data_IF_958286735931
#
_entry.id   IF_958286735931
#
_cell.length_a   1.000
_cell.length_b   1.000
_cell.length_c   1.000
_cell.angle_alpha   90.00
_cell.angle_beta   90.00
_cell.angle_gamma   90.00
#
_symmetry.space_group_name_H-M   'P 1'
#
loop_
_entity.id
_entity.type
_entity.pdbx_description
1 polymer ?
#
# COMPACT_ATOMS: atom_id res chain seq x y z
N UNK A 1 -43.89 21.08 -61.88
CA UNK A 1 -42.44 20.33 -62.72
C UNK A 1 -41.98 19.67 -61.23
N UNK A 2 -42.21 18.86 -60.41
CA UNK A 2 -41.57 17.16 -60.68
C UNK A 2 -40.33 17.70 -59.41
N UNK A 3 -40.18 17.12 -58.54
CA UNK A 3 -39.52 15.38 -57.81
C UNK A 3 -38.27 15.45 -57.89
N UNK A 4 -37.53 14.75 -56.88
CA UNK A 4 -38.07 13.28 -56.25
C UNK A 4 -36.78 13.64 -54.96
N UNK A 5 -36.75 12.74 -54.04
CA UNK A 5 -37.45 11.91 -53.11
C UNK A 5 -36.76 12.02 -51.49
N UNK A 6 -37.31 12.19 -50.73
CA UNK A 6 -37.15 11.60 -49.56
C UNK A 6 -37.40 9.95 -49.26
N UNK A 7 -37.43 9.61 -47.82
CA UNK A 7 -37.16 8.30 -47.90
C UNK A 7 -35.88 7.40 -48.04
N UNK A 8 -35.38 6.36 -46.60
CA UNK A 8 -35.93 5.50 -46.14
C UNK A 8 -35.34 5.49 -44.95
N UNK A 9 -35.79 5.29 -43.75
CA UNK A 9 -35.06 4.80 -42.46
C UNK A 9 -34.94 6.65 -41.14
N UNK A 10 -36.23 6.54 -41.21
CA UNK A 10 -35.95 7.03 -39.91
C UNK A 10 -37.53 7.03 -39.46
N UNK A 11 -36.93 5.96 -38.43
CA UNK A 11 -37.77 4.94 -36.85
C UNK A 11 -37.11 5.14 -35.54
N UNK A 12 -37.61 5.12 -34.64
CA UNK A 12 -37.97 5.97 -33.92
C UNK A 12 -37.05 6.19 -32.71
N UNK A 13 -36.93 6.82 -31.89
CA UNK A 13 -36.41 7.13 -30.16
C UNK A 13 -38.08 6.30 -29.80
N UNK A 14 -38.01 5.39 -28.86
CA UNK A 14 -39.08 5.03 -27.68
C UNK A 14 -39.37 3.67 -28.15
N UNK A 15 -38.77 2.75 -27.48
CA UNK A 15 -39.36 1.70 -26.85
C UNK A 15 -38.33 0.83 -25.97
N UNK A 16 -38.92 0.26 -24.75
CA UNK A 16 -37.62 -0.31 -24.15
C UNK A 16 -37.72 -2.19 -24.09
N UNK A 17 -36.79 -2.53 -24.22
CA UNK A 17 -36.09 -4.14 -24.62
C UNK A 17 -36.59 -4.81 -23.35
N UNK A 18 -37.65 -4.53 -23.48
CA UNK A 18 -38.39 -5.94 -22.51
C UNK A 18 -39.61 -6.50 -23.05
N UNK A 19 -38.81 -7.99 -23.63
CA UNK A 19 -39.71 -8.79 -23.85
C UNK A 19 -39.12 -9.42 -25.90
N UNK A 20 -37.57 -10.10 -26.18
CA UNK A 20 -37.28 -11.26 -26.90
C UNK A 20 -37.20 -12.56 -26.20
N UNK A 21 -37.97 -13.35 -26.53
CA UNK A 21 -38.17 -14.68 -26.47
C UNK A 21 -37.28 -15.37 -27.03
N UNK A 22 -36.24 -16.79 -26.20
CA UNK A 22 -35.18 -17.16 -26.96
C UNK A 22 -35.59 -18.03 -28.22
N UNK A 23 -36.36 -17.92 -28.67
CA UNK A 23 -36.95 -19.66 -29.61
C UNK A 23 -36.97 -19.16 -30.78
N UNK A 24 -36.62 -18.42 -32.08
CA UNK A 24 -36.44 -18.29 -33.22
C UNK A 24 -35.15 -18.10 -34.25
N UNK A 25 -34.09 -18.83 -33.42
CA UNK A 25 -32.71 -18.87 -34.15
C UNK A 25 -32.02 -19.84 -33.80
N UNK A 26 -32.36 -21.52 -34.78
CA UNK A 26 -31.20 -22.50 -34.28
C UNK A 26 -30.53 -21.94 -35.50
N UNK A 27 -28.83 -21.72 -34.92
CA UNK A 27 -28.02 -22.28 -35.85
C UNK A 27 -27.67 -20.47 -36.32
N UNK A 28 -26.75 -20.08 -35.65
CA UNK A 28 -25.79 -18.69 -35.68
C UNK A 28 -24.76 -18.60 -34.27
N UNK A 29 -25.31 -18.66 -33.40
CA UNK A 29 -25.03 -17.59 -31.72
C UNK A 29 -23.19 -17.99 -31.53
N UNK A 30 -22.38 -18.78 -32.34
CA UNK A 30 -21.36 -19.48 -31.56
C UNK A 30 -20.20 -18.06 -32.26
N UNK A 31 -20.09 -17.60 -33.66
CA UNK A 31 -19.77 -16.63 -34.21
C UNK A 31 -19.81 -15.67 -33.99
N UNK A 32 -20.89 -15.30 -33.55
CA UNK A 32 -21.30 -13.37 -33.43
C UNK A 32 -20.57 -12.99 -32.22
N UNK A 33 -20.48 -14.13 -30.76
CA UNK A 33 -19.54 -13.80 -29.32
C UNK A 33 -18.45 -13.07 -29.31
N UNK A 34 -17.38 -13.59 -30.45
CA UNK A 34 -16.02 -13.40 -30.17
C UNK A 34 -15.64 -12.07 -31.13
N UNK A 35 -16.84 -12.13 -32.32
CA UNK A 35 -16.52 -10.72 -32.98
C UNK A 35 -17.17 -9.82 -32.28
N UNK A 36 -18.52 -9.70 -31.35
CA UNK A 36 -19.09 -8.85 -30.55
C UNK A 36 -18.06 -8.26 -29.18
N UNK A 37 -17.29 -9.47 -29.12
CA UNK A 37 -16.15 -9.18 -27.85
C UNK A 37 -14.83 -8.19 -28.39
N UNK A 38 -14.61 -8.35 -29.94
CA UNK A 38 -13.51 -7.88 -30.59
C UNK A 38 -13.95 -6.36 -31.05
N UNK A 39 -15.26 -5.93 -31.17
CA UNK A 39 -15.75 -4.79 -31.45
C UNK A 39 -16.16 -4.06 -30.22
N UNK A 40 -16.50 -4.47 -28.86
CA UNK A 40 -16.28 -3.36 -28.08
C UNK A 40 -14.96 -3.36 -27.38
N UNK A 41 -13.94 -4.02 -27.80
CA UNK A 41 -12.68 -3.85 -27.18
C UNK A 41 -11.73 -2.08 -27.98
N UNK A 42 -12.20 -2.95 -29.24
CA UNK A 42 -12.25 -1.40 -30.64
C UNK A 42 -12.87 -0.44 -31.00
N UNK A 43 -13.55 -0.75 -29.59
CA UNK A 43 -14.87 0.97 -30.34
C UNK A 43 -14.89 1.33 -28.62
N UNK A 44 -14.49 0.66 -27.73
CA UNK A 44 -13.98 1.59 -26.49
C UNK A 44 -12.18 2.30 -26.20
N UNK A 45 -11.95 1.73 -27.77
CA UNK A 45 -10.59 2.57 -28.34
C UNK A 45 -10.96 3.64 -28.97
N UNK A 46 -11.98 3.23 -29.86
CA UNK A 46 -12.33 4.51 -30.82
C UNK A 46 -12.99 5.57 -30.25
N UNK A 47 -13.90 5.64 -29.47
CA UNK A 47 -14.78 6.35 -28.95
C UNK A 47 -14.20 7.05 -27.56
N UNK A 48 -13.48 8.25 -27.02
CA UNK A 48 -13.51 9.07 -26.28
C UNK A 48 -12.35 9.69 -26.60
N UNK A 49 -12.42 10.74 -27.36
CA UNK A 49 -11.50 11.73 -26.81
C UNK A 49 -11.94 12.35 -25.32
N UNK A 50 -10.70 13.27 -24.75
CA UNK A 50 -11.08 13.73 -23.82
C UNK A 50 -11.76 13.21 -22.39
N UNK A 51 -10.92 12.64 -21.76
CA UNK A 51 -11.04 12.82 -19.87
C UNK A 51 -10.32 11.93 -19.32
N UNK A 52 -9.21 12.16 -18.51
CA UNK A 52 -8.84 11.07 -17.39
C UNK A 52 -9.67 10.02 -17.01
N UNK A 53 -9.69 8.79 -17.69
CA UNK A 53 -10.34 8.47 -16.60
C UNK A 53 -10.01 7.60 -15.61
N UNK A 54 -10.57 7.99 -14.13
CA UNK A 54 -10.93 7.53 -13.04
C UNK A 54 -11.36 6.09 -13.40
N UNK A 55 -11.14 5.28 -13.21
CA UNK A 55 -10.98 3.89 -13.13
C UNK A 55 -12.72 3.89 -12.60
N UNK A 56 -13.27 2.82 -13.44
CA UNK A 56 -14.82 2.59 -13.39
C UNK A 56 -14.47 1.11 -12.62
N UNK A 57 -14.93 1.16 -11.47
CA UNK A 57 -15.05 -0.41 -11.04
C UNK A 57 -15.50 -1.42 -11.76
N UNK A 58 -14.84 -1.74 -13.30
CA UNK A 58 -15.30 -2.87 -14.46
C UNK A 58 -15.94 -4.10 -13.38
N UNK A 59 -16.79 -4.49 -13.77
CA UNK A 59 -17.81 -5.22 -13.47
C UNK A 59 -16.79 -6.30 -13.23
N UNK A 60 -16.97 -7.34 -12.18
CA UNK A 60 -16.13 -8.91 -11.99
C UNK A 60 -17.00 -9.59 -13.43
N UNK A 61 -16.26 -9.63 -14.21
CA UNK A 61 -17.03 -10.44 -15.46
C UNK A 61 -16.94 -11.68 -14.87
N UNK A 62 -18.08 -12.72 -15.14
CA UNK A 62 -17.71 -13.87 -15.47
C UNK A 62 -16.50 -14.62 -16.65
N UNK A 63 -15.30 -15.42 -16.35
CA UNK A 63 -14.33 -15.93 -16.74
C UNK A 63 -14.70 -16.75 -17.41
N UNK A 64 -15.86 -17.21 -17.83
CA UNK A 64 -16.42 -18.92 -18.21
C UNK A 64 -16.48 -19.01 -19.54
N UNK A 65 -16.15 -18.08 -20.82
CA UNK A 65 -16.57 -18.22 -21.99
C UNK A 65 -15.84 -19.19 -22.54
N UNK A 66 -15.78 -20.11 -23.17
CA UNK A 66 -14.78 -21.31 -23.49
C UNK A 66 -14.16 -20.96 -24.64
N UNK A 67 -14.08 -19.88 -24.91
CA UNK A 67 -13.21 -19.28 -26.13
C UNK A 67 -12.00 -18.66 -25.85
N UNK A 68 -11.88 -17.68 -25.27
CA UNK A 68 -11.05 -16.48 -24.67
C UNK A 68 -9.46 -17.79 -24.24
N UNK A 69 -8.79 -17.20 -24.60
CA UNK A 69 -7.91 -17.32 -24.94
C UNK A 69 -7.30 -18.99 -25.91
N UNK A 70 -7.97 -19.23 -26.41
CA UNK A 70 -7.47 -19.88 -28.03
C UNK A 70 -6.36 -19.49 -28.30
N UNK A 71 -5.93 -20.44 -29.32
CA UNK A 71 -5.11 -19.65 -30.00
C UNK A 71 -5.34 -18.84 -31.69
N UNK A 72 -6.57 -18.31 -31.77
CA UNK A 72 -7.27 -17.68 -32.67
C UNK A 72 -7.05 -16.49 -32.16
N UNK A 73 -7.66 -16.37 -30.95
CA UNK A 73 -8.08 -15.23 -29.85
C UNK A 73 -5.96 -14.79 -29.53
N UNK A 74 -5.02 -15.63 -29.40
CA UNK A 74 -4.17 -15.03 -28.87
C UNK A 74 -3.23 -14.57 -30.19
N UNK A 75 -3.39 -15.08 -31.20
CA UNK A 75 -3.12 -14.59 -32.41
C UNK A 75 -3.44 -12.94 -32.82
N UNK A 76 -4.70 -13.20 -32.64
CA UNK A 76 -5.45 -11.84 -33.13
C UNK A 76 -4.72 -10.48 -32.19
N UNK A 77 -5.31 -10.80 -30.93
CA UNK A 77 -4.24 -9.87 -29.69
C UNK A 77 -2.81 -9.82 -30.33
N UNK A 78 -1.90 -10.60 -30.47
CA UNK A 78 -0.72 -10.60 -31.03
C UNK A 78 -0.48 -9.69 -32.09
N UNK A 79 -1.13 -9.67 -33.21
CA UNK A 79 -1.30 -8.34 -34.25
C UNK A 79 -1.92 -7.60 -33.39
N UNK A 80 -2.75 -7.53 -32.73
CA UNK A 80 -2.84 -6.00 -32.28
C UNK A 80 -1.63 -5.12 -31.60
N UNK A 81 -0.76 -5.78 -30.89
CA UNK A 81 0.71 -5.33 -30.29
C UNK A 81 1.37 -4.66 -31.14
N UNK A 82 1.05 -4.43 -32.56
CA UNK A 82 1.64 -3.66 -33.51
C UNK A 82 0.89 -2.89 -34.24
N UNK A 83 -0.25 -2.30 -33.59
CA UNK A 83 -0.97 -1.43 -34.24
C UNK A 83 -0.28 0.61 -34.20
N UNK A 84 -0.74 1.38 -34.40
CA UNK A 84 0.12 2.60 -34.52
C UNK A 84 -0.48 2.98 -32.89
N UNK A 85 -1.52 3.11 -32.85
CA UNK A 85 -2.05 3.39 -31.44
C UNK A 85 -1.29 2.77 -30.13
N UNK A 86 -0.98 3.28 -29.33
CA UNK A 86 -0.32 2.31 -27.90
C UNK A 86 -1.11 2.25 -26.91
N UNK A 87 -2.96 2.54 -27.02
CA UNK A 87 -3.49 2.30 -26.31
C UNK A 87 -4.10 0.68 -26.73
N UNK A 88 -4.38 0.76 -28.34
CA UNK A 88 -4.20 -0.50 -28.19
C UNK A 88 -3.63 -2.08 -28.39
N UNK A 89 -2.22 -1.24 -28.40
CA UNK A 89 -1.20 -2.34 -27.86
C UNK A 89 -1.35 -2.24 -26.54
N UNK A 90 -1.93 -1.91 -25.77
CA UNK A 90 -1.66 -1.04 -24.22
C UNK A 90 -2.67 -2.65 -23.95
N UNK A 91 -4.09 -2.11 -24.52
CA UNK A 91 -4.95 -3.25 -24.43
C UNK A 91 -5.21 -4.64 -25.03
N UNK A 92 -4.16 -5.02 -26.11
CA UNK A 92 -3.61 -6.26 -26.53
C UNK A 92 -2.72 -6.94 -25.64
N UNK A 93 -1.75 -6.27 -24.86
CA UNK A 93 -0.99 -6.71 -23.79
C UNK A 93 -2.43 -7.30 -23.08
N UNK A 94 -2.62 -6.48 -22.22
CA UNK A 94 -3.39 -6.99 -21.41
C UNK A 94 -4.29 -7.94 -21.52
N UNK A 95 -5.36 -8.24 -22.75
CA UNK A 95 -5.66 -9.20 -22.97
C UNK A 95 -4.81 -10.63 -23.27
N UNK A 96 -3.75 -10.07 -24.03
CA UNK A 96 -2.72 -11.16 -24.21
C UNK A 96 -2.55 -12.08 -22.36
N UNK A 97 -2.44 -11.17 -21.48
CA UNK A 97 -2.59 -11.92 -19.67
C UNK A 97 -2.82 -12.12 -19.48
N UNK A 98 -4.69 -11.75 -19.57
CA UNK A 98 -5.82 -12.68 -19.17
C UNK A 98 -5.88 -14.03 -20.13
N UNK A 99 -5.64 -14.01 -21.49
CA UNK A 99 -5.97 -15.38 -21.87
C UNK A 99 -5.36 -16.47 -21.17
N UNK A 100 -4.34 -16.85 -20.34
CA UNK A 100 -3.88 -17.73 -19.72
C UNK A 100 -3.39 -19.26 -20.89
N UNK A 101 -2.72 -18.03 -21.74
CA UNK A 101 -2.49 -19.59 -22.92
C UNK A 101 -0.89 -19.35 -23.23
N UNK A 102 0.20 -19.60 -22.89
CA UNK A 102 1.42 -20.19 -23.05
C UNK A 102 1.71 -19.73 -24.54
N UNK A 103 1.26 -19.67 -25.02
CA UNK A 103 2.04 -18.77 -26.62
C UNK A 103 1.36 -17.18 -26.46
N UNK A 104 0.91 -16.91 -25.72
CA UNK A 104 0.94 -15.50 -25.38
C UNK A 104 2.20 -14.48 -25.04
N UNK A 105 2.69 -15.54 -23.98
CA UNK A 105 4.01 -14.90 -23.30
C UNK A 105 5.14 -14.48 -24.07
N UNK A 106 5.75 -15.64 -25.77
CA UNK A 106 6.35 -14.54 -26.69
C UNK A 106 6.09 -13.42 -27.09
N UNK A 107 4.62 -13.29 -27.29
CA UNK A 107 4.27 -12.30 -27.78
C UNK A 107 4.07 -10.83 -26.47
N UNK A 108 4.27 -11.09 -25.40
CA UNK A 108 4.05 -10.37 -24.41
C UNK A 108 5.77 -10.20 -24.27
N UNK A 109 6.72 -11.28 -24.21
CA UNK A 109 8.29 -10.80 -23.98
C UNK A 109 8.61 -10.07 -25.31
N UNK A 110 8.18 -9.78 -26.70
CA UNK A 110 8.55 -8.54 -27.50
C UNK A 110 8.02 -7.40 -27.45
N UNK A 111 6.58 -7.69 -26.77
CA UNK A 111 6.20 -5.94 -26.49
C UNK A 111 6.77 -5.29 -25.25
N UNK A 112 7.64 -5.99 -24.39
CA UNK A 112 8.94 -5.25 -23.18
C UNK A 112 8.90 -4.39 -23.66
N UNK A 113 9.86 -4.42 -25.16
CA UNK A 113 9.83 -3.42 -26.05
C UNK A 113 9.73 -2.28 -26.81
N UNK A 114 8.43 -2.20 -26.42
CA UNK A 114 7.71 -1.14 -26.56
C UNK A 114 8.03 0.40 -26.26
N UNK A 115 7.80 1.26 -27.62
CA UNK A 115 8.50 2.29 -27.49
C UNK A 115 7.33 3.23 -25.96
N UNK A 116 6.24 3.28 -25.69
CA UNK A 116 5.35 3.44 -24.98
C UNK A 116 5.57 2.79 -23.34
N UNK A 117 5.45 3.63 -22.36
CA UNK A 117 5.77 3.57 -20.70
C UNK A 117 4.54 2.57 -21.01
N UNK A 118 3.21 2.64 -21.18
CA UNK A 118 2.14 2.10 -20.44
C UNK A 118 2.07 1.02 -21.23
N UNK A 119 2.16 0.97 -22.43
CA UNK A 119 2.13 -0.57 -23.04
C UNK A 119 3.35 -1.63 -21.81
N UNK A 120 4.43 -1.61 -21.58
CA UNK A 120 5.62 -1.66 -21.42
C UNK A 120 4.71 -2.60 -19.60
N UNK A 121 4.22 -1.28 -18.97
CA UNK A 121 3.59 -1.56 -17.78
C UNK A 121 3.10 -2.68 -17.71
N UNK A 122 1.74 -2.24 -18.84
CA UNK A 122 0.81 -3.71 -18.90
C UNK A 122 1.35 -4.88 -19.46
N UNK A 123 2.21 -4.92 -19.91
CA UNK A 123 3.07 -6.09 -20.17
C UNK A 123 3.01 -6.97 -18.60
N UNK A 124 4.03 -6.05 -17.95
CA UNK A 124 5.24 -6.04 -16.98
C UNK A 124 3.85 -7.07 -15.81
N UNK A 125 2.58 -6.39 -15.90
CA UNK A 125 1.70 -6.47 -14.89
C UNK A 125 0.75 -7.75 -15.82
N UNK A 126 0.59 -7.94 -16.98
CA UNK A 126 0.04 -9.07 -17.74
C UNK A 126 0.65 -10.76 -17.54
N UNK A 127 2.30 -10.35 -16.87
CA UNK A 127 2.63 -11.30 -17.41
C UNK A 127 2.95 -12.28 -15.71
N UNK A 128 3.21 -10.59 -14.80
CA UNK A 128 3.14 -10.94 -13.09
C UNK A 128 1.64 -11.90 -12.60
N UNK A 129 1.12 -11.77 -13.40
CA UNK A 129 -0.65 -12.36 -13.30
C UNK A 129 -0.61 -13.74 -13.82
N UNK A 130 0.48 -14.74 -14.74
CA UNK A 130 0.39 -15.61 -15.72
C UNK A 130 0.49 -16.85 -14.76
N UNK A 131 0.07 -17.72 -15.24
CA UNK A 131 0.20 -19.24 -14.00
C UNK A 131 1.83 -19.75 -14.36
N UNK A 132 2.36 -19.27 -15.86
CA UNK A 132 3.48 -20.04 -16.08
C UNK A 132 4.78 -18.99 -15.78
N UNK A 133 5.20 -19.97 -14.16
CA UNK A 133 6.24 -18.84 -13.41
C UNK A 133 7.24 -18.73 -14.35
N UNK A 134 8.10 -19.72 -14.57
CA UNK A 134 9.53 -19.49 -15.06
C UNK A 134 9.51 -18.79 -16.07
N UNK A 135 9.13 -17.61 -17.48
CA UNK A 135 9.39 -17.23 -18.19
C UNK A 135 8.55 -15.77 -17.48
N UNK A 136 7.54 -15.33 -16.70
CA UNK A 136 7.47 -14.26 -16.43
C UNK A 136 8.38 -13.78 -15.17
N UNK A 137 9.12 -14.88 -14.11
CA UNK A 137 9.77 -14.07 -13.58
C UNK A 137 11.49 -13.91 -14.59
N UNK A 138 11.61 -14.75 -15.94
CA UNK A 138 12.77 -13.65 -16.50
C UNK A 138 12.61 -12.75 -17.02
N UNK A 139 11.12 -11.97 -17.20
CA UNK A 139 10.58 -10.86 -17.78
C UNK A 139 10.30 -9.67 -16.97
N UNK A 140 10.18 -10.00 -15.95
CA UNK A 140 10.56 -8.94 -14.84
C UNK A 140 11.15 -8.82 -14.25
N UNK A 141 12.35 -9.89 -14.19
CA UNK A 141 14.03 -9.89 -13.68
C UNK A 141 14.85 -8.47 -15.05
N UNK A 142 14.39 -8.97 -16.30
CA UNK A 142 15.49 -8.24 -17.15
C UNK A 142 14.36 -6.70 -17.37
N UNK A 143 13.48 -6.51 -16.96
CA UNK A 143 12.77 -5.29 -16.53
C UNK A 143 13.39 -4.33 -15.26
N UNK A 144 13.93 -4.86 -14.25
CA UNK A 144 14.77 -4.47 -13.32
C UNK A 144 15.48 -3.34 -13.44
N UNK A 145 16.24 -3.27 -14.79
CA UNK A 145 17.57 -2.31 -15.28
C UNK A 145 16.78 -0.97 -16.23
N UNK A 146 15.09 -1.28 -16.08
CA UNK A 146 14.22 0.24 -16.51
C UNK A 146 14.87 1.39 -16.60
N UNK A 147 15.00 2.21 -17.35
CA UNK A 147 14.64 3.83 -17.15
C UNK A 147 13.40 4.95 -16.21
N UNK A 148 12.48 4.09 -17.10
CA UNK A 148 11.24 5.15 -16.64
C UNK A 148 10.50 4.72 -15.26
N UNK A 149 10.34 5.41 -14.61
CA UNK A 149 9.92 5.66 -13.11
C UNK A 149 8.93 4.63 -12.90
N UNK A 150 8.22 4.96 -13.49
CA UNK A 150 6.25 4.24 -14.04
C UNK A 150 6.62 2.62 -14.33
N UNK A 151 7.35 2.20 -14.69
CA UNK A 151 7.66 1.23 -15.27
C UNK A 151 8.49 0.05 -14.05
N UNK A 152 9.12 0.58 -13.62
CA UNK A 152 9.97 0.24 -12.47
C UNK A 152 9.61 -0.02 -11.59
N UNK A 153 8.39 1.46 -10.95
CA UNK A 153 7.09 0.61 -10.07
C UNK A 153 6.30 -0.88 -10.35
N UNK A 154 5.64 -0.58 -11.57
CA UNK A 154 5.41 -1.77 -11.80
C UNK A 154 6.01 -2.89 -11.73
N UNK A 155 7.08 -3.14 -12.06
CA UNK A 155 8.72 -4.25 -11.94
C UNK A 155 8.58 -4.33 -10.49
N UNK A 156 8.83 -3.48 -9.51
CA UNK A 156 8.65 -3.99 -8.24
C UNK A 156 7.64 -4.70 -8.10
N UNK A 157 6.64 -3.93 -7.89
CA UNK A 157 5.43 -4.47 -7.41
C UNK A 157 5.14 -6.00 -7.54
N UNK A 158 5.67 -6.43 -9.12
CA UNK A 158 5.49 -7.37 -9.87
C UNK A 158 6.34 -8.83 -9.08
N UNK A 159 8.06 -7.85 -8.70
CA UNK A 159 8.72 -8.77 -8.04
C UNK A 159 8.14 -9.13 -6.80
N UNK A 160 7.44 -8.00 -5.96
CA UNK A 160 6.76 -8.58 -4.93
C UNK A 160 5.52 -9.77 -4.86
N UNK A 161 4.95 -9.78 -5.67
CA UNK A 161 3.66 -10.77 -6.29
C UNK A 161 3.93 -11.93 -6.88
N UNK A 162 5.05 -11.84 -7.35
CA UNK A 162 5.48 -13.56 -7.59
C UNK A 162 7.15 -14.26 -6.95
N UNK A 163 7.05 -13.62 -5.93
CA UNK A 163 8.19 -14.02 -4.51
C UNK A 163 9.19 -13.56 -4.53
N UNK A 164 9.56 -13.13 -5.83
CA UNK A 164 11.02 -13.32 -6.37
C UNK A 164 12.32 -12.68 -5.74
N UNK A 165 12.58 -13.67 -4.94
CA UNK A 165 13.64 -13.44 -3.77
C UNK A 165 15.24 -13.21 -4.72
N UNK A 166 15.41 -14.12 -6.03
CA UNK A 166 16.52 -14.16 -6.66
C UNK A 166 16.71 -12.99 -7.22
N UNK A 167 15.40 -11.73 -7.46
CA UNK A 167 16.37 -10.86 -7.65
C UNK A 167 16.36 -9.52 -6.80
N UNK A 168 16.53 -10.19 -5.49
CA UNK A 168 17.35 -9.37 -4.64
C UNK A 168 18.55 -8.43 -4.78
N UNK A 169 19.55 -8.83 -5.31
CA UNK A 169 20.88 -8.29 -5.93
C UNK A 169 20.11 -6.70 -6.65
N UNK A 170 19.45 -7.13 -7.82
CA UNK A 170 19.04 -6.36 -8.86
C UNK A 170 18.03 -5.32 -7.65
N UNK A 171 17.10 -5.39 -7.00
CA UNK A 171 16.37 -4.86 -6.18
C UNK A 171 17.48 -3.89 -5.36
N UNK A 172 18.09 -4.35 -4.55
CA UNK A 172 19.22 -3.89 -4.07
C UNK A 172 19.55 -2.20 -4.69
N UNK A 173 20.22 -3.02 -6.09
CA UNK A 173 20.88 -1.56 -6.64
C UNK A 173 19.79 -0.09 -6.71
N UNK A 174 18.28 -0.97 -6.61
CA UNK A 174 17.68 0.59 -7.13
C UNK A 174 17.73 1.50 -5.73
N UNK A 175 17.67 0.67 -4.71
CA UNK A 175 18.13 2.02 -3.52
C UNK A 175 19.07 2.66 -3.81
N UNK A 176 19.94 2.86 -4.55
CA UNK A 176 20.33 3.94 -4.91
C UNK A 176 20.42 4.40 -5.99
N UNK A 177 18.73 4.46 -6.52
CA UNK A 177 18.62 5.09 -7.75
C UNK A 177 18.56 6.56 -7.89
N UNK A 178 18.54 7.52 -8.32
CA UNK A 178 18.63 9.15 -8.63
C UNK A 178 17.03 9.20 -8.11
N UNK A 179 15.82 8.42 -8.33
CA UNK A 179 14.85 8.48 -8.60
C UNK A 179 14.01 8.07 -6.73
N UNK A 180 14.38 9.60 -5.81
CA UNK A 180 13.67 8.84 -4.20
C UNK A 180 12.50 7.84 -3.94
N UNK A 181 11.26 8.19 -5.19
CA UNK A 181 10.08 7.31 -5.00
C UNK A 181 10.27 5.25 -5.61
N UNK A 182 11.72 5.49 -6.11
CA UNK A 182 12.42 4.10 -6.84
C UNK A 182 13.01 3.80 -5.18
N UNK A 183 13.61 4.10 -5.10
CA UNK A 183 14.49 3.80 -3.67
C UNK A 183 13.11 3.53 -2.42
N UNK A 184 12.39 4.25 -2.31
CA UNK A 184 11.56 3.93 -1.46
C UNK A 184 10.78 2.77 -1.96
N UNK A 185 10.16 2.15 -2.95
CA UNK A 185 9.59 1.39 -3.55
C UNK A 185 10.46 -0.23 -3.59
N UNK A 186 12.02 0.24 -4.10
CA UNK A 186 12.75 -0.66 -3.62
C UNK A 186 13.00 -1.39 -2.45
N UNK A 187 13.00 -0.80 -1.49
CA UNK A 187 13.23 -1.04 -0.13
C UNK A 187 12.10 -1.70 0.52
N UNK A 188 11.03 -0.91 -0.30
CA UNK A 188 9.61 -1.88 0.35
C UNK A 188 9.56 -3.18 -0.19
N UNK A 189 10.04 -3.30 -1.60
CA UNK A 189 9.94 -4.55 -2.18
C UNK A 189 10.82 -5.62 -1.68
N UNK A 190 11.93 -5.12 -0.67
CA UNK A 190 12.78 -6.50 -0.10
C UNK A 190 12.19 -6.74 1.36
N UNK A 191 11.70 -5.72 1.87
CA UNK A 191 10.92 -5.71 3.10
C UNK A 191 10.11 -6.98 3.10
N UNK A 192 8.78 -6.45 2.40
CA UNK A 192 7.74 -7.42 1.78
C UNK A 192 8.71 -8.89 1.39
N UNK A 193 9.53 -9.13 0.99
CA UNK A 193 10.18 -10.26 0.48
C UNK A 193 10.99 -10.83 1.88
N UNK A 194 11.02 -10.12 2.66
CA UNK A 194 11.71 -10.40 4.14
C UNK A 194 13.42 -10.75 3.51
N UNK A 195 13.56 -10.14 2.83
CA UNK A 195 15.28 -9.87 2.77
C UNK A 195 16.25 -9.05 2.92
N UNK A 196 17.40 -9.02 3.58
CA UNK A 196 18.41 -8.09 4.26
C UNK A 196 18.95 -6.89 3.26
N UNK A 197 18.73 -6.17 4.08
CA UNK A 197 19.54 -4.64 3.44
C UNK A 197 20.97 -4.49 3.83
N UNK A 198 21.82 -4.83 2.89
CA UNK A 198 23.69 -4.39 3.50
C UNK A 198 23.86 -3.11 3.68
N UNK A 199 24.31 -3.51 5.28
CA UNK A 199 24.65 -1.82 5.94
C UNK A 199 25.27 -0.82 5.39
N UNK A 200 26.16 -1.04 4.38
CA UNK A 200 26.85 0.13 3.81
C UNK A 200 25.43 1.13 3.44
N UNK A 201 24.63 0.15 2.35
CA UNK A 201 23.07 0.60 1.66
C UNK A 201 22.34 1.05 2.85
N UNK A 202 22.28 0.51 3.54
CA UNK A 202 21.36 1.25 4.93
C UNK A 202 21.76 2.60 5.52
N UNK A 203 23.16 2.31 5.49
CA UNK A 203 24.00 3.89 5.99
C UNK A 203 23.61 4.92 4.93
N UNK A 204 24.12 4.71 3.63
CA UNK A 204 23.41 5.31 2.53
C UNK A 204 21.68 5.96 2.82
N UNK A 205 20.62 5.40 2.97
CA UNK A 205 19.35 5.24 2.86
C UNK A 205 19.24 6.20 4.04
N UNK A 206 19.76 5.70 5.65
CA UNK A 206 19.62 6.49 6.48
C UNK A 206 19.94 8.26 6.21
N UNK A 207 20.79 8.41 5.35
CA UNK A 207 21.36 9.87 5.41
C UNK A 207 20.84 10.41 3.96
N UNK A 208 19.75 9.96 3.95
CA UNK A 208 19.04 10.32 2.17
C UNK A 208 18.19 11.71 2.47
N UNK A 209 17.98 12.56 1.58
CA UNK A 209 17.56 13.86 1.58
C UNK A 209 15.43 13.63 1.92
N UNK A 210 15.40 12.41 1.42
CA UNK A 210 13.92 12.35 1.03
C UNK A 210 13.56 11.90 2.31
N UNK A 211 12.59 12.61 3.05
CA UNK A 211 12.07 11.81 4.49
C UNK A 211 11.50 10.92 4.14
N UNK A 212 10.88 10.55 2.95
CA UNK A 212 10.10 9.13 2.97
C UNK A 212 11.22 7.89 3.08
N UNK A 213 12.16 7.82 2.03
CA UNK A 213 13.71 7.07 2.17
C UNK A 213 14.14 6.93 3.55
N UNK A 214 14.33 8.19 4.06
CA UNK A 214 14.56 7.84 5.40
C UNK A 214 14.10 6.94 6.43
N UNK A 215 12.52 7.25 6.52
CA UNK A 215 11.31 6.53 7.18
C UNK A 215 11.25 4.93 7.36
N UNK A 216 11.38 5.00 5.78
CA UNK A 216 11.66 2.99 5.33
C UNK A 216 12.97 2.79 6.24
N UNK A 217 14.41 3.26 5.89
CA UNK A 217 15.32 3.00 6.03
C UNK A 217 15.22 3.59 8.13
N UNK A 218 15.07 3.58 8.60
CA UNK A 218 14.86 3.65 10.16
C UNK A 218 13.74 2.61 10.61
N UNK A 219 12.95 2.10 9.87
CA UNK A 219 11.87 0.71 10.09
C UNK A 219 12.84 -0.69 9.57
N UNK A 220 13.35 -0.46 8.52
CA UNK A 220 14.35 -1.42 8.62
C UNK A 220 15.72 -1.69 9.11
N UNK A 221 16.30 -0.48 9.77
CA UNK A 221 17.39 -0.48 10.74
C UNK A 221 17.05 -1.43 12.22
N UNK A 222 15.51 -1.42 12.51
CA UNK A 222 15.29 -1.58 14.09
C UNK A 222 14.43 -2.65 14.18
N UNK A 223 14.47 -3.90 12.25
CA UNK A 223 13.79 -4.88 12.95
C UNK A 223 14.85 -5.86 12.12
N UNK A 224 16.68 -5.28 11.80
CA UNK A 224 17.16 -6.19 11.37
C UNK A 224 18.44 -5.65 12.78
N UNK A 225 19.87 -6.99 13.01
CA UNK A 225 20.38 -6.58 13.43
C UNK A 225 21.46 -5.18 13.08
N UNK A 226 21.29 -5.25 14.64
CA UNK A 226 22.18 -3.37 14.68
C UNK A 226 23.87 -3.60 15.08
N UNK A 227 24.46 -2.57 13.81
CA UNK A 227 26.14 -1.85 13.86
C UNK A 227 26.19 -1.04 14.95
N UNK A 228 26.99 -0.15 15.11
CA UNK A 228 27.92 1.08 15.47
C UNK A 228 27.15 2.25 15.00
N UNK A 229 27.64 1.73 13.59
CA UNK A 229 27.62 2.57 12.23
C UNK A 229 25.99 2.78 11.98
N UNK A 230 25.14 1.91 11.72
CA UNK A 230 23.74 2.04 12.12
C UNK A 230 23.26 2.82 12.93
N UNK A 231 23.65 2.71 13.93
CA UNK A 231 23.03 3.79 15.14
C UNK A 231 23.74 4.68 15.27
N UNK A 232 25.42 5.24 14.82
CA UNK A 232 25.54 6.28 14.47
C UNK A 232 24.86 7.40 13.51
N UNK A 233 24.49 6.60 12.57
CA UNK A 233 23.30 7.05 11.57
C UNK A 233 22.06 7.70 12.35
N UNK A 234 21.60 6.60 12.58
CA UNK A 234 20.11 6.94 13.27
C UNK A 234 20.13 8.21 14.56
N UNK A 235 21.21 8.15 15.06
CA UNK A 235 21.42 9.20 15.91
C UNK A 235 21.60 10.12 15.23
N UNK A 236 22.00 10.44 13.96
CA UNK A 236 21.96 11.91 13.39
C UNK A 236 21.23 12.34 13.04
N UNK A 237 19.83 11.48 12.75
CA UNK A 237 18.91 11.67 12.45
C UNK A 237 17.89 12.17 13.62
N UNK A 238 18.00 11.61 14.43
CA UNK A 238 17.67 11.95 15.53
C UNK A 238 18.03 13.81 16.34
N UNK A 239 19.64 14.07 15.57
CA UNK A 239 19.57 15.21 16.33
C UNK A 239 19.27 16.21 14.96
N UNK A 240 18.62 15.70 13.51
CA UNK A 240 18.34 17.09 12.51
C UNK A 240 17.36 17.66 12.73
N UNK A 241 17.34 18.67 12.19
CA UNK A 241 15.84 19.43 12.19
C UNK A 241 15.26 19.70 11.27
N UNK A 242 15.55 18.69 9.99
CA UNK A 242 14.55 18.44 8.81
C UNK A 242 13.22 18.16 9.19
N UNK A 243 12.70 17.25 9.67
CA UNK A 243 11.71 16.95 10.04
C UNK A 243 11.23 16.46 11.20
N UNK A 244 10.04 17.04 12.08
CA UNK A 244 9.79 16.47 13.21
C UNK A 244 9.30 15.24 13.24
N UNK A 245 8.89 14.34 11.97
CA UNK A 245 7.89 13.31 11.68
C UNK A 245 9.22 12.02 12.01
N UNK A 246 10.16 12.54 11.00
CA UNK A 246 11.83 11.68 10.65
C UNK A 246 12.18 11.65 12.10
N UNK A 247 12.31 12.87 12.54
CA UNK A 247 13.28 12.71 14.27
C UNK A 247 12.59 11.95 15.21
N UNK A 248 10.99 12.31 15.36
CA UNK A 248 10.43 11.34 16.18
C UNK A 248 10.66 10.01 16.24
N UNK A 249 10.84 9.16 14.79
CA UNK A 249 10.89 8.19 14.46
C UNK A 249 12.35 7.55 14.70
N UNK A 250 13.53 8.27 14.27
CA UNK A 250 14.79 8.57 14.78
C UNK A 250 14.79 7.91 16.48
N UNK A 251 14.35 8.93 16.66
CA UNK A 251 14.74 8.72 18.16
C UNK A 251 14.17 7.81 18.96
N UNK A 252 12.39 7.13 18.53
CA UNK A 252 12.16 5.37 19.04
C UNK A 252 12.68 4.61 18.34
N UNK A 253 13.70 4.06 16.99
CA UNK A 253 14.36 3.26 16.53
C UNK A 253 15.43 3.66 17.55
N UNK A 254 16.40 4.58 17.30
CA UNK A 254 17.66 4.71 18.40
C UNK A 254 17.28 3.93 20.09
N UNK A 255 16.12 4.50 20.32
CA UNK A 255 15.86 3.77 21.59
C UNK A 255 15.59 2.36 21.84
N UNK A 256 15.01 1.75 20.65
CA UNK A 256 14.94 0.60 20.21
C UNK A 256 15.92 -0.07 20.09
N UNK A 257 16.96 0.12 19.46
CA UNK A 257 18.65 -0.38 19.00
C UNK A 257 18.88 0.01 20.44
N UNK A 258 19.35 1.07 21.27
CA UNK A 258 19.98 0.95 22.28
C UNK A 258 19.60 2.13 22.53
N UNK A 259 19.18 1.75 23.96
CA UNK A 259 18.13 2.70 24.67
C UNK A 259 19.27 3.59 25.43
N UNK A 260 20.37 3.29 25.85
CA UNK A 260 21.48 3.37 27.22
C UNK A 260 21.72 4.93 26.33
N UNK A 261 22.63 4.71 24.90
CA UNK A 261 22.65 5.76 24.01
C UNK A 261 21.52 6.74 23.47
N UNK A 262 20.18 6.12 23.51
CA UNK A 262 18.83 7.15 23.31
C UNK A 262 18.87 8.22 24.58
N UNK A 263 18.69 7.73 25.89
CA UNK A 263 18.80 8.30 26.82
C UNK A 263 18.68 10.02 26.97
N UNK A 264 19.81 10.89 26.63
CA UNK A 264 19.75 12.05 26.76
C UNK A 264 18.66 12.72 25.55
N UNK A 265 19.02 11.91 24.19
CA UNK A 265 17.65 12.63 23.19
C UNK A 265 16.58 12.23 23.83
N UNK A 266 16.11 11.38 24.46
CA UNK A 266 14.97 10.77 24.51
C UNK A 266 14.57 12.19 25.87
N UNK A 267 15.41 11.94 27.01
CA UNK A 267 15.09 13.46 27.93
C UNK A 267 14.79 14.75 27.35
N UNK A 268 15.36 15.48 26.19
CA UNK A 268 15.27 16.15 25.48
C UNK A 268 13.88 16.00 24.60
N UNK A 269 13.81 15.00 24.03
CA UNK A 269 12.34 14.66 23.55
C UNK A 269 11.09 15.03 24.30
N UNK A 270 11.10 14.44 25.36
CA UNK A 270 10.28 14.52 26.05
C UNK A 270 9.44 15.89 26.73
N UNK A 271 10.55 16.86 26.41
CA UNK A 271 10.06 18.27 26.35
C UNK A 271 9.86 19.06 25.64
N UNK A 272 9.99 18.54 24.44
CA UNK A 272 9.83 19.20 22.80
C UNK A 272 8.89 20.02 22.85
N UNK A 273 8.79 20.90 22.19
CA UNK A 273 7.70 21.78 21.75
C UNK A 273 6.34 20.70 21.07
N UNK A 274 7.12 19.93 19.79
CA UNK A 274 6.68 19.44 19.14
C UNK A 274 5.97 18.03 19.89
N UNK A 275 4.22 17.52 19.98
CA UNK A 275 3.56 17.06 20.71
C UNK A 275 4.45 15.19 19.89
N UNK A 276 4.82 15.45 18.62
CA UNK A 276 5.15 14.20 17.71
C UNK A 276 6.54 13.52 18.45
N UNK A 277 7.20 14.64 19.12
CA UNK A 277 8.53 13.98 19.51
C UNK A 277 8.24 13.68 21.23
N UNK A 278 7.29 14.06 21.56
CA UNK A 278 6.70 14.01 23.23
C UNK A 278 6.51 12.62 23.21
N UNK A 279 5.40 12.03 22.13
CA UNK A 279 4.94 10.82 22.03
C UNK A 279 5.54 9.63 21.68
N UNK A 280 6.91 10.47 20.80
CA UNK A 280 7.91 9.22 20.56
C UNK A 280 8.73 8.71 21.94
N UNK A 281 8.97 9.34 22.53
CA UNK A 281 9.82 9.56 23.31
C UNK A 281 8.65 8.90 24.83
N UNK A 282 7.68 9.08 25.34
CA UNK A 282 6.83 8.05 25.68
C UNK A 282 7.19 6.86 25.80
N UNK A 283 6.63 6.45 24.51
CA UNK A 283 6.87 5.22 23.74
C UNK A 283 8.18 4.52 23.79
N UNK A 284 9.43 4.96 23.62
CA UNK A 284 10.54 4.50 24.42
C UNK A 284 10.65 4.33 25.70
N UNK A 285 9.91 5.43 26.42
CA UNK A 285 10.35 5.07 27.72
C UNK A 285 9.29 3.73 27.85
N UNK A 286 8.06 3.31 27.72
CA UNK A 286 7.19 2.58 27.74
C UNK A 286 7.60 1.22 27.65
N UNK A 287 8.54 1.01 26.45
CA UNK A 287 9.03 -0.06 25.67
C UNK A 287 10.33 -0.42 26.62
N UNK A 288 11.12 0.81 26.96
CA UNK A 288 12.44 0.56 28.46
C UNK A 288 11.71 0.20 29.53
N UNK A 289 10.30 0.35 29.93
CA UNK A 289 10.27 -0.23 31.22
C UNK A 289 10.28 1.36 32.35
N UNK A 290 10.25 2.27 31.59
CA UNK A 290 10.97 3.47 32.46
C UNK A 290 9.40 4.35 33.05
N UNK A 291 8.72 3.27 34.25
CA UNK A 291 7.64 3.92 34.51
C UNK A 291 7.60 5.16 34.89
N UNK A 292 8.35 5.85 35.73
CA UNK A 292 7.89 7.27 35.85
C UNK A 292 7.93 8.33 34.69
N UNK A 293 8.57 8.42 33.63
CA UNK A 293 8.55 9.23 32.64
C UNK A 293 7.49 8.85 31.77
N UNK A 294 6.57 7.74 32.11
CA UNK A 294 5.64 7.33 31.59
C UNK A 294 4.44 7.90 31.93
N UNK A 295 3.87 7.99 33.61
CA UNK A 295 3.45 8.17 34.58
C UNK A 295 2.95 9.74 34.20
N UNK A 296 4.39 10.54 34.23
CA UNK A 296 4.72 11.95 34.14
C UNK A 296 3.78 12.40 32.97
N UNK A 297 3.99 11.73 31.80
CA UNK A 297 3.41 11.82 30.44
C UNK A 297 1.96 11.73 30.40
N UNK A 298 0.92 10.84 31.21
CA UNK A 298 -0.85 11.06 31.44
C UNK A 298 -0.79 12.42 32.07
N UNK A 299 0.22 13.39 32.51
CA UNK A 299 -0.42 14.92 32.48
C UNK A 299 -0.19 15.84 31.17
N UNK A 300 0.31 14.79 30.20
CA UNK A 300 1.10 16.08 29.32
C UNK A 300 -0.23 16.93 28.27
N UNK A 301 0.16 18.38 28.03
CA UNK A 301 -0.40 19.08 27.50
C UNK A 301 -1.73 18.58 25.68
N UNK A 302 -1.12 17.65 25.23
CA UNK A 302 -1.36 17.26 24.34
C UNK A 302 -2.03 15.61 24.57
N UNK A 303 -3.59 15.40 24.12
CA UNK A 303 -4.01 14.27 24.38
C UNK A 303 -3.15 12.90 23.75
N UNK A 304 -3.08 13.08 22.46
CA UNK A 304 -2.20 12.67 21.73
C UNK A 304 -0.83 11.67 22.58
N UNK A 305 0.07 12.67 23.50
CA UNK A 305 1.04 12.01 23.97
C UNK A 305 0.24 11.41 25.61
N UNK A 306 -0.88 11.87 26.05
CA UNK A 306 -1.78 11.31 26.97
C UNK A 306 -1.97 9.66 26.63
N UNK A 307 -2.58 9.59 25.54
CA UNK A 307 -2.83 8.18 25.05
C UNK A 307 -1.55 7.93 24.63
N UNK A 308 -0.76 7.78 24.28
CA UNK A 308 0.73 7.25 24.54
C UNK A 308 0.89 6.47 25.97
N UNK A 309 1.35 7.69 26.54
CA UNK A 309 1.59 7.19 28.28
C UNK A 309 0.63 6.10 28.51
N UNK A 310 -1.02 6.47 28.45
CA UNK A 310 -1.37 5.40 28.63
C UNK A 310 -1.41 3.69 27.89
N UNK A 311 -0.63 3.93 27.11
CA UNK A 311 -0.35 2.73 26.00
C UNK A 311 0.65 2.02 26.57
N UNK A 312 1.38 2.97 26.97
CA UNK A 312 2.76 2.42 27.31
C UNK A 312 2.92 2.32 28.83
N UNK A 313 2.06 2.47 29.62
CA UNK A 313 1.90 1.41 31.09
C UNK A 313 1.86 0.44 31.55
N UNK A 314 1.50 -0.63 29.87
CA UNK A 314 1.20 -1.73 30.07
C UNK A 314 2.30 -2.67 28.64
N UNK A 315 3.21 -2.07 28.37
CA UNK A 315 4.04 -2.60 27.37
C UNK A 315 3.41 -3.14 26.02
N UNK A 316 4.59 -3.28 25.03
CA UNK A 316 4.10 -3.68 23.69
C UNK A 316 3.37 -5.48 23.79
N UNK A 317 2.13 -5.25 23.55
CA UNK A 317 1.02 -7.04 23.13
C UNK A 317 0.30 -7.14 23.87
N UNK A 318 -0.29 -6.70 24.73
CA UNK A 318 -1.10 -7.06 25.91
C UNK A 318 -2.41 -6.19 25.36
N UNK A 319 -3.29 -7.45 26.51
CA UNK A 319 -4.85 -7.37 26.81
C UNK A 319 -5.88 -6.02 26.81
N UNK A 320 -6.72 -5.99 26.26
CA UNK A 320 -7.89 -4.78 26.59
C UNK A 320 -8.16 -4.74 27.82
N UNK A 321 -8.78 -5.79 28.50
CA UNK A 321 -9.24 -5.85 29.71
C UNK A 321 -8.27 -4.93 30.56
N UNK A 322 -7.13 -5.28 30.80
CA UNK A 322 -5.54 -5.02 31.80
C UNK A 322 -5.44 -3.57 31.70
N UNK A 323 -5.83 -3.32 30.55
CA UNK A 323 -5.63 -1.61 29.75
C UNK A 323 -6.70 -1.12 30.70
N UNK A 324 -8.22 -1.41 30.47
CA UNK A 324 -9.52 -0.83 31.04
C UNK A 324 -9.59 -0.86 32.45
N UNK A 325 -8.97 -1.81 33.04
CA UNK A 325 -8.70 -2.17 34.58
C UNK A 325 -7.53 -1.12 35.13
N UNK A 326 -6.25 -0.78 34.62
CA UNK A 326 -5.20 0.09 35.05
C UNK A 326 -5.41 1.54 34.98
N UNK A 327 -6.13 1.63 33.92
CA UNK A 327 -6.84 3.31 33.17
C UNK A 327 -7.81 3.46 34.09
N UNK A 328 -8.55 2.85 34.69
CA UNK A 328 -9.81 2.68 35.72
C UNK A 328 -9.11 3.11 36.67
N UNK A 329 -8.25 2.31 37.38
CA UNK A 329 -7.32 2.54 38.77
C UNK A 329 -6.84 3.93 39.02
N UNK A 330 -6.25 4.47 37.57
CA UNK A 330 -5.57 5.37 37.50
C UNK A 330 -6.34 6.77 37.30
N UNK A 331 -7.61 6.52 36.95
CA UNK A 331 -9.06 7.36 36.97
C UNK A 331 -9.53 7.45 38.45
N UNK A 332 -9.59 6.51 39.03
CA UNK A 332 -10.13 6.54 40.44
C UNK A 332 -8.82 7.23 41.28
N UNK A 333 -7.62 6.88 41.32
CA UNK A 333 -6.65 7.42 42.10
C UNK A 333 -5.91 8.49 42.18
N UNK A 334 -6.00 9.35 40.59
CA UNK A 334 -4.69 10.92 40.54
C UNK A 334 -5.83 11.86 40.99
N UNK A 335 -5.05 12.21 41.96
CA UNK A 335 -5.05 13.53 42.26
C UNK A 335 -5.37 14.94 41.19
N UNK A 336 -4.89 14.65 40.04
CA UNK A 336 -4.70 15.50 39.17
C UNK A 336 -6.27 15.21 38.01
N UNK A 337 -7.00 16.25 37.89
CA UNK A 337 -8.02 16.10 37.33
C UNK A 337 -7.76 16.10 35.53
N UNK A 338 -6.77 16.10 35.28
CA UNK A 338 -6.29 16.26 33.77
C UNK A 338 -5.43 14.12 33.82
N UNK A 339 -4.98 13.65 34.38
CA UNK A 339 -4.54 12.53 34.85
C UNK A 339 -6.16 11.47 34.68
N UNK A 340 -6.79 11.73 35.06
CA UNK A 340 -8.40 11.60 35.37
C UNK A 340 -8.62 11.69 33.99
N UNK A 341 -8.69 12.48 33.53
CA UNK A 341 -9.48 13.00 32.06
C UNK A 341 -8.56 12.25 31.04
N UNK A 342 -7.08 12.09 30.89
CA UNK A 342 -6.58 11.45 30.44
C UNK A 342 -7.00 10.04 29.94
N UNK A 343 -7.27 9.55 31.42
CA UNK A 343 -7.69 8.09 31.76
C UNK A 343 -9.19 7.79 30.65
N UNK A 344 -9.68 8.62 31.24
CA UNK A 344 -11.34 8.41 30.69
C UNK A 344 -10.95 8.66 28.89
N UNK A 345 -10.16 9.97 28.67
CA UNK A 345 -10.35 9.82 27.38
C UNK A 345 -9.77 8.61 26.31
N UNK A 346 -9.13 8.08 26.83
CA UNK A 346 -8.06 6.88 26.68
C UNK A 346 -9.16 5.85 26.74
N UNK A 347 -9.96 5.30 27.80
CA UNK A 347 -11.04 4.68 27.58
C UNK A 347 -12.33 4.71 26.67
N UNK A 348 -12.37 6.13 26.08
CA UNK A 348 -13.57 6.37 25.52
C UNK A 348 -12.53 6.58 24.06
N UNK A 349 -11.90 6.38 23.86
CA UNK A 349 -10.73 5.78 22.44
C UNK A 349 -10.74 4.13 22.32
N UNK A 350 -10.66 3.44 23.38
CA UNK A 350 -10.42 1.79 22.87
C UNK A 350 -12.39 1.54 23.24
N UNK A 351 -12.84 2.31 23.10
CA UNK A 351 -14.38 2.01 23.28
C UNK A 351 -14.92 1.96 22.56
N UNK A 352 -14.69 2.71 21.24
CA UNK A 352 -15.19 2.84 19.74
C UNK A 352 -15.07 0.99 19.40
N UNK A 353 -14.68 0.29 19.47
CA UNK A 353 -14.71 -1.01 19.02
C UNK A 353 -15.22 -2.77 20.42
N UNK A 354 -16.80 -2.10 20.23
CA UNK A 354 -17.16 -3.24 21.07
C UNK A 354 -17.26 -3.56 22.70
N UNK A 355 -16.21 -2.97 23.40
CA UNK A 355 -15.81 -3.15 24.84
C UNK A 355 -16.43 -1.53 25.46
N UNK A 356 -17.09 -1.32 25.12
CA UNK A 356 -17.40 0.32 25.63
C UNK A 356 -19.14 -0.09 26.73
N UNK A 357 -19.81 -1.26 26.02
CA UNK A 357 -21.12 -1.28 26.66
C UNK A 357 -20.72 -2.25 28.32
N UNK A 358 -19.18 -3.41 28.18
CA UNK A 358 -18.98 -3.84 29.06
C UNK A 358 -18.24 -2.58 30.29
N UNK A 359 -17.24 -1.69 29.91
CA UNK A 359 -16.81 -0.96 30.41
C UNK A 359 -17.75 0.16 31.08
N UNK A 360 -18.76 0.86 30.42
CA UNK A 360 -19.79 1.41 31.00
C UNK A 360 -20.40 0.96 32.04
N UNK A 361 -20.81 -0.44 32.06
CA UNK A 361 -21.49 -1.28 33.07
C UNK A 361 -21.09 -1.76 34.46
N UNK A 362 -19.28 -1.54 34.46
CA UNK A 362 -18.46 -1.90 34.66
C UNK A 362 -18.31 -0.50 35.72
N UNK A 363 -18.17 0.72 35.39
CA UNK A 363 -18.05 2.38 35.52
C UNK A 363 -19.66 2.40 36.31
N UNK A 364 -20.69 2.18 36.07
CA UNK A 364 -21.47 2.48 37.08
C UNK A 364 -21.44 1.72 38.45
N UNK A 365 -21.08 0.79 38.50
CA UNK A 365 -21.40 -0.31 39.47
C UNK A 365 -19.64 0.49 40.83
N UNK A 366 -18.83 1.17 39.88
CA UNK A 366 -17.57 0.93 40.83
C UNK A 366 -17.76 2.49 41.25
N UNK A 367 -18.23 3.50 40.34
CA UNK A 367 -19.07 4.51 41.13
C UNK A 367 -19.64 4.51 42.30
N UNK A 368 -20.67 3.76 42.07
CA UNK A 368 -22.00 3.98 43.03
C UNK A 368 -21.03 2.81 44.33
N UNK A 369 -20.19 2.02 44.21
CA UNK A 369 -19.09 2.09 45.47
C UNK A 369 -18.39 3.26 46.16
N UNK A 370 -17.80 4.14 45.02
CA UNK A 370 -17.12 5.34 45.65
C UNK A 370 -18.40 6.44 46.24
N UNK A 371 -19.41 6.70 46.07
CA UNK A 371 -20.58 7.66 46.38
C UNK A 371 -20.87 6.98 47.78
N UNK A 372 -20.64 5.85 48.21
CA UNK A 372 -21.26 5.47 49.80
C UNK A 372 -20.33 5.66 50.47
N UNK A 373 -19.15 6.53 50.58
CA UNK A 373 -18.23 6.45 51.57
C UNK A 373 -18.26 7.85 51.63
#
# INVERSE_FOLDING_TARGET
>A
MKKYPMSKYAMPIEEPISNVHPSRWPGCAVAVCGVAMFAAIVLAGVVRAAEPLVEPALPRWDVSAPTFGDERNVTLLARLLHEADWRVRQRAAVGLGQTNNPAALEHLEEAQRDTNPAVRIAVIRAVASYPGRAVAERIVINALGEKNPAVVQAVLESVVRLDLSIAASRVAELLLSPNPQIRQLAGASLRNLGLPVDEDVLVKLLADDSAPVVIQALDIAANQPSSAAIIAAVKSQASRAVSPAVRALAIETLARLNFAQARALLARAATSPSPLIRRSAVRAYGRAGQAQAVEAALSDRSAMVRLAASRAIIGPGENPVELIRKLFSLMLASPSDQASQAARDALVRIGTDQVATEAAATMRREMTKYRRH
#
